data_IF_663507209970
#
_entry.id   IF_663507209970
#
_cell.length_a   1.000
_cell.length_b   1.000
_cell.length_c   1.000
_cell.angle_alpha   90.00
_cell.angle_beta   90.00
_cell.angle_gamma   90.00
#
_symmetry.space_group_name_H-M   'P 1'
#
loop_
_entity.id
_entity.type
_entity.pdbx_description
1 polymer ?
#
# COMPACT_ATOMS: atom_id res chain seq x y z
N UNK A 1 8.74 11.74 -2.73
CA UNK A 1 7.12 11.97 -2.87
C UNK A 1 7.08 10.88 -3.37
N UNK A 2 5.94 9.64 -2.97
CA UNK A 2 5.03 8.59 -3.76
C UNK A 2 4.38 9.57 -4.19
N UNK A 3 3.67 8.39 -5.53
CA UNK A 3 2.44 9.01 -6.58
C UNK A 3 1.39 9.02 -5.16
N UNK A 4 0.70 9.67 -6.08
CA UNK A 4 -0.93 10.09 -5.46
C UNK A 4 -1.95 8.84 -4.98
N UNK A 5 -1.90 8.21 -6.18
CA UNK A 5 -2.74 6.59 -6.10
C UNK A 5 -1.78 5.72 -6.75
N UNK A 6 -1.87 4.51 -6.14
CA UNK A 6 -2.05 3.40 -6.90
C UNK A 6 -2.14 3.08 -8.89
N UNK A 7 -3.28 4.06 -9.04
CA UNK A 7 -2.98 3.93 -10.54
C UNK A 7 -2.42 5.08 -11.25
N UNK A 8 -1.83 6.12 -10.71
CA UNK A 8 -0.69 7.02 -10.65
C UNK A 8 0.54 5.92 -10.55
N UNK A 9 0.81 5.26 -9.69
CA UNK A 9 1.75 4.09 -9.86
C UNK A 9 1.70 3.47 -11.26
N UNK A 10 0.93 2.48 -11.47
CA UNK A 10 0.52 1.75 -12.41
C UNK A 10 0.79 2.30 -13.35
N UNK A 11 0.64 3.65 -13.67
CA UNK A 11 0.68 3.92 -15.39
C UNK A 11 2.20 4.24 -15.38
N UNK A 12 3.01 5.23 -14.87
CA UNK A 12 3.72 5.50 -14.67
C UNK A 12 5.06 3.87 -14.38
N UNK A 13 4.96 3.24 -13.83
CA UNK A 13 5.84 1.91 -13.78
C UNK A 13 5.62 1.04 -15.12
N UNK A 14 4.19 1.24 -15.73
CA UNK A 14 3.80 0.86 -16.59
C UNK A 14 4.38 1.02 -18.15
N UNK A 15 5.14 2.25 -18.21
CA UNK A 15 6.03 3.16 -19.21
C UNK A 15 7.61 2.21 -19.39
N UNK A 16 7.66 1.14 -18.18
CA UNK A 16 9.26 0.67 -18.41
C UNK A 16 8.95 -1.00 -19.05
N UNK A 17 9.75 -1.39 -20.10
CA UNK A 17 9.85 -2.76 -20.22
C UNK A 17 8.97 -2.84 -21.80
N UNK A 18 8.66 -2.07 -22.66
CA UNK A 18 7.49 -1.76 -23.38
C UNK A 18 8.42 -2.81 -24.74
N UNK A 19 9.76 -3.47 -24.69
CA UNK A 19 10.42 -4.11 -25.13
C UNK A 19 10.07 -5.91 -25.44
N UNK A 20 9.68 -5.24 -23.54
CA UNK A 20 9.24 -7.03 -23.41
C UNK A 20 10.81 -7.25 -22.30
N UNK A 21 11.60 -6.69 -22.30
CA UNK A 21 13.03 -7.25 -21.40
C UNK A 21 12.71 -6.99 -20.61
N UNK A 22 13.38 -7.70 -19.23
CA UNK A 22 13.05 -7.34 -17.78
C UNK A 22 13.07 -5.83 -17.10
N UNK A 23 12.34 -5.00 -16.47
CA UNK A 23 12.29 -4.02 -16.27
C UNK A 23 12.31 -3.81 -14.24
N UNK A 24 12.75 -3.23 -13.82
CA UNK A 24 12.86 -2.87 -12.36
C UNK A 24 12.12 -1.39 -11.82
N UNK A 25 11.13 -1.41 -11.19
CA UNK A 25 10.38 -0.32 -10.51
C UNK A 25 10.20 0.14 -9.82
N UNK A 26 11.50 1.03 -8.88
CA UNK A 26 11.84 1.16 -7.40
C UNK A 26 10.76 2.47 -6.81
N UNK A 27 10.66 2.54 -5.69
CA UNK A 27 9.49 3.11 -5.30
C UNK A 27 10.64 3.85 -4.07
N UNK A 28 10.87 5.23 -3.73
CA UNK A 28 11.62 5.76 -2.65
C UNK A 28 10.65 6.13 -2.25
N UNK A 29 10.47 6.50 -0.61
CA UNK A 29 9.69 6.64 0.03
C UNK A 29 10.15 6.86 1.24
N UNK A 30 9.88 8.09 2.37
CA UNK A 30 9.60 8.03 3.59
C UNK A 30 8.47 8.83 4.27
N UNK A 31 8.74 8.36 5.76
CA UNK A 31 7.35 9.32 6.32
C UNK A 31 7.12 10.37 6.32
N UNK A 32 7.88 11.12 5.87
CA UNK A 32 7.52 12.74 5.81
C UNK A 32 6.81 12.82 4.44
N UNK A 33 6.97 11.54 3.64
CA UNK A 33 6.29 12.03 2.40
C UNK A 33 4.97 11.95 2.68
N UNK A 34 4.64 10.60 3.05
CA UNK A 34 3.21 10.19 3.33
C UNK A 34 2.65 11.23 4.02
N UNK A 35 3.09 12.13 5.06
CA UNK A 35 2.20 12.96 5.99
C UNK A 35 2.12 14.50 4.56
N UNK A 36 3.07 14.92 4.01
CA UNK A 36 2.57 15.54 2.69
C UNK A 36 1.96 15.06 1.79
N UNK A 37 1.92 14.06 1.74
CA UNK A 37 0.56 13.78 0.52
C UNK A 37 -0.96 13.41 1.27
N UNK A 38 -0.73 12.85 2.76
CA UNK A 38 -1.99 13.26 3.13
C UNK A 38 -2.74 14.58 3.45
N UNK A 39 -1.83 15.46 3.67
CA UNK A 39 -1.86 16.84 3.43
C UNK A 39 -2.84 17.73 2.75
N UNK A 40 -1.69 17.37 1.25
CA UNK A 40 -2.13 17.93 0.02
C UNK A 40 -3.76 17.05 -0.15
N UNK A 41 -4.22 15.61 0.14
CA UNK A 41 -4.74 14.95 -0.02
C UNK A 41 -6.29 15.63 0.90
N UNK A 42 -5.76 16.13 1.58
CA UNK A 42 -7.28 16.89 2.50
C UNK A 42 -7.65 18.50 2.24
N UNK A 43 -6.39 18.73 1.30
CA UNK A 43 -6.68 19.95 0.92
C UNK A 43 -7.78 20.14 -0.18
N UNK A 44 -8.65 19.43 -0.94
CA UNK A 44 -9.01 18.75 -1.86
C UNK A 44 -10.64 19.61 -1.67
N UNK A 45 -11.02 20.42 -2.28
CA UNK A 45 -12.52 20.50 -1.78
C UNK A 45 -13.44 19.43 -2.25
N UNK A 46 -14.63 19.58 -0.90
CA UNK A 46 -15.89 18.68 -0.66
C UNK A 46 -16.52 18.35 -2.12
N UNK A 47 -16.85 17.08 -2.36
CA UNK A 47 -16.69 15.95 -2.03
C UNK A 47 -15.37 15.20 -2.22
N UNK A 48 -14.47 15.55 -3.08
CA UNK A 48 -12.85 15.05 -3.41
C UNK A 48 -12.18 14.62 -2.57
N UNK A 49 -12.23 15.35 -1.22
CA UNK A 49 -11.14 15.08 -0.35
C UNK A 49 -11.33 13.86 0.16
N UNK A 50 -12.22 13.09 0.20
CA UNK A 50 -12.68 11.82 0.84
C UNK A 50 -11.86 10.68 -0.15
N UNK A 51 -12.58 10.88 -1.22
CA UNK A 51 -11.44 10.11 -2.79
C UNK A 51 -10.33 10.56 -2.53
N UNK A 52 -9.92 11.63 -2.69
CA UNK A 52 -7.92 11.50 -2.80
C UNK A 52 -7.38 11.08 -1.23
N UNK A 53 -8.12 11.48 -0.47
CA UNK A 53 -7.57 10.42 1.31
C UNK A 53 -7.80 8.99 1.09
N UNK A 54 -8.37 8.79 0.62
CA UNK A 54 -8.45 7.40 0.24
C UNK A 54 -7.60 6.40 -0.66
N UNK A 55 -7.43 7.33 -1.66
CA UNK A 55 -6.01 7.05 -2.71
C UNK A 55 -4.76 7.10 -2.39
N UNK A 56 -5.01 7.94 -1.32
CA UNK A 56 -3.26 8.48 -0.84
C UNK A 56 -3.35 6.84 0.27
N UNK A 57 -4.53 6.54 0.65
CA UNK A 57 -4.03 5.80 1.78
C UNK A 57 -4.18 4.17 1.41
N UNK A 58 -4.43 4.17 -0.11
CA UNK A 58 -4.23 2.95 -1.08
C UNK A 58 -3.37 2.60 -1.57
N UNK A 59 -2.33 3.94 -1.60
CA UNK A 59 -1.06 3.85 -1.91
C UNK A 59 0.22 4.00 -1.21
N UNK A 60 -0.42 4.24 -0.27
CA UNK A 60 0.54 3.87 1.00
C UNK A 60 0.53 2.77 1.58
N UNK A 61 -0.70 1.92 1.59
CA UNK A 61 -0.65 0.58 1.53
C UNK A 61 -0.32 -0.71 0.63
N UNK A 62 -0.17 0.06 -0.47
CA UNK A 62 0.23 -0.85 -1.47
C UNK A 62 2.13 -0.72 -1.05
N UNK A 63 2.59 0.39 -0.14
CA UNK A 63 4.14 0.58 -0.01
C UNK A 63 4.47 -0.62 1.01
N UNK A 64 3.79 -0.51 2.03
CA UNK A 64 4.05 -1.27 3.20
C UNK A 64 2.94 -2.81 3.13
N UNK A 65 2.54 -2.98 2.19
CA UNK A 65 2.59 -4.34 1.99
C UNK A 65 2.81 -5.31 2.55
N UNK A 66 2.93 -6.36 3.33
CA UNK A 66 3.54 -7.33 3.82
C UNK A 66 3.62 -8.26 2.56
N UNK A 67 2.55 -8.71 1.77
CA UNK A 67 2.04 -9.44 0.75
C UNK A 67 2.40 -9.34 -0.66
N UNK A 68 2.44 -9.97 -1.71
CA UNK A 68 2.98 -9.96 -2.85
C UNK A 68 2.13 -8.93 -3.48
N UNK A 69 3.11 -7.84 -3.79
CA UNK A 69 3.32 -6.34 -4.47
C UNK A 69 2.43 -6.50 -5.68
N UNK A 70 2.86 -7.35 -6.73
CA UNK A 70 1.98 -7.58 -7.68
C UNK A 70 0.16 -7.53 -7.33
N UNK A 71 0.13 -8.92 -6.55
CA UNK A 71 -1.20 -8.97 -5.81
C UNK A 71 -2.00 -8.01 -5.62
N UNK A 72 -1.18 -7.17 -4.51
CA UNK A 72 -1.71 -5.95 -4.14
C UNK A 72 -2.34 -5.06 -4.97
N UNK A 73 -1.43 -4.74 -5.80
CA UNK A 73 -1.70 -3.95 -6.89
C UNK A 73 -2.78 -4.17 -8.03
N UNK A 74 -2.83 -5.65 -8.62
CA UNK A 74 -3.71 -5.72 -9.26
C UNK A 74 -5.31 -6.13 -8.45
N UNK A 75 -5.55 -6.36 -6.83
CA UNK A 75 -6.89 -6.58 -6.49
C UNK A 75 -6.67 -5.04 -6.26
N UNK A 76 -6.42 -4.14 -6.18
CA UNK A 76 -6.90 -2.85 -6.20
C UNK A 76 -7.37 -2.45 -7.48
N UNK A 77 -6.87 -2.96 -8.28
CA UNK A 77 -7.70 -2.64 -9.87
C UNK A 77 -8.96 -3.20 -10.26
N UNK A 78 -9.66 -4.11 -9.32
CA UNK A 78 -10.49 -4.97 -9.35
C UNK A 78 -10.45 -6.64 -10.34
N UNK A 79 -8.69 -6.95 -10.30
CA UNK A 79 -8.47 -8.76 -10.95
C UNK A 79 -8.36 -9.00 -10.14
N UNK A 80 -8.20 -10.35 -10.24
CA UNK A 80 -8.39 -11.52 -9.63
C UNK A 80 -6.91 -12.39 -9.67
N UNK A 81 -5.81 -12.19 -8.80
CA UNK A 81 -4.37 -12.56 -9.53
C UNK A 81 -4.00 -13.72 -8.35
N UNK A 82 -2.72 -14.65 -8.63
CA UNK A 82 -2.40 -15.41 -7.72
C UNK A 82 -1.74 -14.59 -6.85
N UNK A 83 -1.81 -15.10 -5.81
CA UNK A 83 -0.92 -15.17 -4.43
C UNK A 83 0.18 -14.50 -4.34
N UNK A 84 1.17 -15.12 -5.37
CA UNK A 84 2.60 -14.93 -5.65
C UNK A 84 2.34 -14.99 -6.77
N UNK A 85 3.43 -13.70 -7.06
CA UNK A 85 3.87 -13.16 -8.87
C UNK A 85 5.56 -13.94 -9.25
N UNK A 86 5.97 -15.00 -8.20
CA UNK A 86 7.16 -15.77 -8.25
C UNK A 86 8.30 -14.81 -8.08
N UNK A 87 9.10 -14.15 -8.80
CA UNK A 87 9.99 -13.62 -8.41
C UNK A 87 9.98 -11.69 -8.97
N UNK A 88 8.46 -11.66 -9.26
CA UNK A 88 8.61 -10.07 -9.96
C UNK A 88 8.30 -8.80 -9.12
N UNK A 89 8.68 -9.40 -8.05
CA UNK A 89 8.21 -8.61 -6.63
C UNK A 89 9.76 -8.38 -5.16
N UNK A 90 9.83 -7.39 -4.74
CA UNK A 90 11.23 -7.54 -3.91
C UNK A 90 9.85 -8.18 -2.89
N UNK A 91 8.88 -8.15 -2.37
CA UNK A 91 8.52 -9.47 -1.06
C UNK A 91 8.65 -10.71 -1.59
N UNK A 92 8.31 -11.06 -2.86
CA UNK A 92 8.04 -12.44 -3.31
C UNK A 92 9.50 -13.14 -3.44
N UNK A 93 10.65 -12.04 -3.66
CA UNK A 93 11.99 -12.67 -4.04
C UNK A 93 12.59 -12.89 -2.49
N UNK A 94 12.22 -11.68 -1.44
CA UNK A 94 13.01 -11.52 0.10
C UNK A 94 12.36 -12.98 0.58
N UNK A 95 11.10 -13.60 -0.16
CA UNK A 95 11.07 -15.18 1.01
C UNK A 95 9.94 -14.31 1.97
N UNK A 96 8.78 -13.39 2.25
CA UNK A 96 8.08 -12.68 2.78
C UNK A 96 8.21 -14.00 4.26
N UNK A 97 7.93 -13.53 5.31
CA UNK A 97 7.94 -14.35 6.90
C UNK A 97 6.97 -13.83 7.28
N UNK A 98 5.95 -14.75 7.51
CA UNK A 98 4.69 -14.17 8.20
C UNK A 98 5.11 -14.87 9.75
N UNK A 99 4.90 -13.18 10.37
CA UNK A 99 4.74 -14.07 12.09
C UNK A 99 3.19 -14.23 12.41
N UNK A 100 2.97 -15.08 13.18
CA UNK A 100 2.05 -15.24 14.31
C UNK A 100 1.82 -14.24 15.44
N UNK A 101 1.10 -13.16 15.28
CA UNK A 101 1.08 -12.30 16.53
C UNK A 101 -0.51 -12.28 16.94
N UNK A 102 -0.93 -14.08 17.06
CA UNK A 102 -2.42 -13.65 17.34
C UNK A 102 -2.38 -13.43 18.97
N UNK A 103 -1.42 -13.75 19.83
CA UNK A 103 -1.35 -13.30 21.55
C UNK A 103 -1.15 -12.12 21.71
N UNK A 104 -0.39 -11.12 21.46
CA UNK A 104 -0.04 -10.06 21.41
C UNK A 104 -1.51 -9.12 20.53
N UNK A 105 -1.70 -9.87 19.48
CA UNK A 105 -3.08 -9.14 19.08
C UNK A 105 -4.20 -8.50 19.52
N UNK A 106 -4.49 -10.05 20.38
CA UNK A 106 -5.65 -10.31 21.32
C UNK A 106 -5.55 -9.61 22.20
N UNK A 107 -4.63 -9.23 23.16
CA UNK A 107 -3.76 -8.22 24.29
C UNK A 107 -4.33 -6.85 23.65
N UNK A 108 -3.88 -6.25 22.55
CA UNK A 108 -4.17 -4.96 22.15
C UNK A 108 -5.61 -4.78 22.09
N UNK A 109 -6.42 -5.75 21.53
CA UNK A 109 -8.14 -5.60 21.24
C UNK A 109 -8.69 -5.50 22.45
N UNK A 110 -7.90 -6.56 23.47
CA UNK A 110 -8.72 -6.64 25.15
C UNK A 110 -8.17 -5.27 25.78
N UNK A 111 -7.15 -4.92 25.58
CA UNK A 111 -7.41 -3.26 26.10
C UNK A 111 -8.00 -2.22 25.14
N UNK A 112 -7.83 -2.12 23.74
CA UNK A 112 -8.97 -0.90 23.02
C UNK A 112 -10.46 -1.41 23.54
N UNK A 113 -10.63 -3.07 24.20
CA UNK A 113 -12.44 -2.92 24.88
C UNK A 113 -12.23 -2.69 25.55
N UNK A 114 -11.88 -2.88 26.79
CA UNK A 114 -11.64 -2.31 28.42
C UNK A 114 -11.16 -0.97 28.17
N UNK A 115 -10.62 -0.28 27.37
CA UNK A 115 -10.89 1.36 27.25
C UNK A 115 -12.25 2.31 26.63
N UNK A 116 -12.98 1.13 26.52
CA UNK A 116 -14.08 1.58 25.48
C UNK A 116 -13.71 2.46 24.26
N UNK A 117 -12.58 2.04 23.43
CA UNK A 117 -12.28 2.39 22.33
C UNK A 117 -11.88 4.12 22.47
N UNK A 118 -11.72 4.26 23.87
CA UNK A 118 -11.64 6.64 23.73
C UNK A 118 -10.05 6.53 24.08
N UNK A 119 -8.59 6.08 23.64
CA UNK A 119 -7.63 5.78 23.94
C UNK A 119 -6.85 5.71 22.41
N UNK A 120 -6.06 6.75 21.94
CA UNK A 120 -5.89 6.81 20.36
C UNK A 120 -4.05 7.56 20.67
#
# INVERSE_FOLDING_TARGET
>A
GPPASPEAYYQQSGRAGRDGARARCVLFECGADWGRLQFHASEAPPPRCDAALRMAGAIKGYAECGTCRHANLLRYLGEEPAEACGDACDNCCAGLVTQEVGAEARLLLQAVRACGGRCG
#
